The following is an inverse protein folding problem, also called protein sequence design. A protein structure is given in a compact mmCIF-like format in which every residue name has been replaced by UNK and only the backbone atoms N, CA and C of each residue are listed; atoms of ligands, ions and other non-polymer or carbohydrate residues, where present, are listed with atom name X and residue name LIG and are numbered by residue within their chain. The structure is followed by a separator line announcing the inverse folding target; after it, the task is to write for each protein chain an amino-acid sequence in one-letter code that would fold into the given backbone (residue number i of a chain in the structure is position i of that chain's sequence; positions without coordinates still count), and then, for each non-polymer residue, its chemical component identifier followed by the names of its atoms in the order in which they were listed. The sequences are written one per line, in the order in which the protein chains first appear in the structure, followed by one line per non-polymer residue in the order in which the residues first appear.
data_IF_329854543065
#
_entry.id   IF_329854543065
#
_cell.length_a   1.000
_cell.length_b   1.000
_cell.length_c   1.000
_cell.angle_alpha   90.00
_cell.angle_beta   90.00
_cell.angle_gamma   90.00
#
_symmetry.space_group_name_H-M   'P 1'
#
loop_
_entity.id
_entity.type
_entity.pdbx_description
1 polymer ?
#
# COMPACT_ATOMS: atom_id res chain seq x y z
N UNK A 1 -4.97 22.60 10.34
CA UNK A 1 -5.66 21.56 9.08
C UNK A 1 -6.01 20.08 9.98
N UNK A 2 -5.05 19.85 10.85
CA UNK A 2 -5.09 18.36 11.67
C UNK A 2 -6.72 18.51 12.19
N UNK A 3 -7.48 19.24 12.67
CA UNK A 3 -8.89 18.72 12.95
C UNK A 3 -9.67 18.62 12.10
N UNK A 4 -9.80 19.70 10.38
CA UNK A 4 -10.71 20.01 10.01
C UNK A 4 -10.50 18.33 8.76
N UNK A 5 -9.28 17.73 9.00
CA UNK A 5 -9.19 16.11 8.98
C UNK A 5 -9.76 15.15 9.19
N UNK A 6 -10.22 15.60 10.79
CA UNK A 6 -10.76 14.54 11.52
C UNK A 6 -12.30 14.55 11.22
N UNK A 7 -12.95 15.95 10.86
CA UNK A 7 -14.04 16.26 10.49
C UNK A 7 -14.54 15.90 9.10
N UNK A 8 -13.62 15.83 8.55
CA UNK A 8 -13.32 15.00 7.01
C UNK A 8 -14.26 13.79 7.28
N UNK A 9 -13.34 12.84 7.76
CA UNK A 9 -13.00 11.28 7.86
C UNK A 9 -14.33 10.67 7.92
N UNK A 10 -15.40 11.17 8.77
CA UNK A 10 -16.45 10.91 9.11
C UNK A 10 -17.26 10.32 7.26
N UNK A 11 -16.88 11.55 6.44
CA UNK A 11 -17.71 11.58 4.98
C UNK A 11 -17.36 10.42 4.52
N UNK A 12 -15.83 9.86 4.29
CA UNK A 12 -15.06 9.10 3.82
C UNK A 12 -15.54 7.65 4.61
N UNK A 13 -15.58 8.01 5.63
CA UNK A 13 -16.14 6.54 6.56
C UNK A 13 -17.53 5.88 6.10
N UNK A 14 -18.58 6.99 6.06
CA UNK A 14 -19.78 7.31 5.21
C UNK A 14 -20.58 6.38 3.86
N UNK A 15 -19.55 7.05 3.12
CA UNK A 15 -19.02 6.74 1.79
C UNK A 15 -18.75 5.21 1.98
N UNK A 16 -17.59 4.84 2.80
CA UNK A 16 -17.52 3.06 2.93
C UNK A 16 -18.45 2.60 3.10
N UNK A 17 -19.40 3.09 3.78
CA UNK A 17 -20.82 2.23 4.74
C UNK A 17 -21.76 1.92 3.49
N UNK A 18 -21.92 3.10 2.46
CA UNK A 18 -23.38 2.70 1.92
C UNK A 18 -22.21 1.64 0.66
N UNK A 19 -21.29 1.21 0.92
CA UNK A 19 -21.18 -0.16 -0.21
C UNK A 19 -20.68 -1.22 0.64
N UNK A 20 -20.18 -0.90 1.82
CA UNK A 20 -19.40 -1.82 2.88
C UNK A 20 -20.34 -2.37 3.89
N UNK A 21 -21.37 -1.99 4.50
CA UNK A 21 -22.95 -1.80 4.78
C UNK A 21 -22.15 -1.24 6.71
N UNK A 22 -21.19 -1.90 6.85
CA UNK A 22 -19.95 -0.93 7.83
C UNK A 22 -18.64 -0.76 7.80
N UNK A 23 -18.50 -0.07 8.75
CA UNK A 23 -16.90 0.11 9.00
C UNK A 23 -16.82 0.20 10.27
N UNK A 24 -15.13 -0.31 10.77
CA UNK A 24 -14.58 -1.18 10.28
C UNK A 24 -15.08 -2.68 10.36
N UNK A 25 -14.26 -3.27 9.13
CA UNK A 25 -14.32 -4.87 8.95
C UNK A 25 -15.80 -5.01 8.31
N UNK A 26 -15.94 -4.83 6.79
CA UNK A 26 -16.87 -5.11 6.05
C UNK A 26 -17.43 -6.50 5.82
N UNK A 27 -18.96 -7.04 5.65
CA UNK A 27 -19.66 -7.84 5.40
C UNK A 27 -20.14 -8.03 4.24
N UNK A 28 -20.19 -7.51 3.21
CA UNK A 28 -20.39 -7.24 1.91
C UNK A 28 -19.55 -8.91 0.96
N UNK A 29 -18.55 -8.50 1.22
CA UNK A 29 -17.53 -9.55 0.41
C UNK A 29 -18.05 -11.00 0.46
N UNK A 30 -18.34 -12.13 -0.65
CA UNK A 30 -18.74 -13.33 -0.66
C UNK A 30 -17.99 -13.73 -1.76
N UNK A 31 -17.54 -15.14 -1.37
CA UNK A 31 -16.80 -15.91 -2.24
C UNK A 31 -17.82 -15.56 -4.02
N UNK A 32 -17.75 -15.59 -4.75
CA UNK A 32 -18.40 -14.90 -6.10
C UNK A 32 -18.82 -14.00 -6.12
N UNK A 33 -18.52 -12.77 -5.11
CA UNK A 33 -19.04 -10.91 -5.53
C UNK A 33 -19.37 -10.71 -4.12
N UNK A 34 -20.75 -9.92 -4.42
CA UNK A 34 -21.00 -9.26 -2.71
C UNK A 34 -22.06 -9.40 -2.81
N UNK A 35 -22.79 -9.23 -1.85
CA UNK A 35 -24.35 -9.39 -1.01
C UNK A 35 -25.21 -8.83 -1.77
N UNK A 36 -25.41 -7.50 -1.89
CA UNK A 36 -26.24 -6.56 -2.95
C UNK A 36 -25.63 -5.56 -4.25
N UNK A 37 -26.35 -5.21 -5.11
CA UNK A 37 -26.02 -4.50 -5.86
C UNK A 37 -26.00 -3.12 -4.68
N UNK A 38 -25.77 -2.00 -6.04
CA UNK A 38 -25.78 -0.48 -5.80
C UNK A 38 -26.68 0.25 -6.16
N UNK A 39 -27.58 0.66 -5.59
CA UNK A 39 -28.89 1.02 -6.67
C UNK A 39 -28.99 2.77 -7.20
N UNK A 40 -29.39 3.01 -7.74
CA UNK A 40 -28.79 4.92 -8.24
C UNK A 40 -29.21 5.83 -7.03
N UNK A 41 -29.98 5.62 -6.28
CA UNK A 41 -29.93 6.12 -4.53
C UNK A 41 -29.07 6.23 -4.11
N UNK A 42 -28.06 5.20 -3.70
CA UNK A 42 -27.17 5.01 -3.20
C UNK A 42 -25.87 5.45 -3.88
N UNK A 43 -25.45 5.38 -5.06
CA UNK A 43 -24.86 6.06 -5.83
C UNK A 43 -25.04 7.82 -5.76
N UNK A 44 -25.97 8.29 -5.69
CA UNK A 44 -26.24 9.36 -5.75
C UNK A 44 -25.94 10.05 -4.12
N UNK A 45 -25.99 8.87 -3.41
CA UNK A 45 -25.37 9.69 -1.89
C UNK A 45 -23.88 8.98 -1.83
N UNK A 46 -23.66 8.51 -2.30
CA UNK A 46 -21.86 7.86 -2.87
C UNK A 46 -21.64 9.38 -3.12
N UNK A 47 -22.12 9.71 -4.39
CA UNK A 47 -21.46 10.97 -5.41
C UNK A 47 -21.60 12.50 -4.25
N UNK A 48 -22.95 12.55 -3.30
CA UNK A 48 -22.52 13.47 -2.17
C UNK A 48 -21.71 13.60 -1.16
N UNK A 49 -21.33 12.25 -0.62
CA UNK A 49 -20.60 11.91 0.75
C UNK A 49 -18.78 12.58 -0.35
N UNK A 50 -18.52 12.06 -1.63
CA UNK A 50 -17.50 11.90 -2.20
C UNK A 50 -17.43 13.38 -2.35
N UNK A 51 -17.93 14.18 -2.30
CA UNK A 51 -17.96 15.96 -2.76
C UNK A 51 -17.76 16.39 -1.62
N UNK A 52 -18.17 15.90 -0.65
CA UNK A 52 -17.12 16.62 0.95
C UNK A 52 -16.15 16.45 1.05
N UNK A 53 -15.71 14.96 0.65
CA UNK A 53 -14.19 14.32 0.73
C UNK A 53 -13.62 15.63 -0.17
N UNK A 54 -13.57 15.49 -1.21
CA UNK A 54 -13.36 16.22 -2.34
C UNK A 54 -12.58 18.00 -2.14
N UNK A 55 -13.81 18.35 -1.66
CA UNK A 55 -13.69 19.54 -0.65
C UNK A 55 -12.80 19.88 0.11
N UNK A 56 -12.43 18.99 1.52
CA UNK A 56 -11.83 19.01 1.57
C UNK A 56 -10.02 18.97 1.78
N UNK A 57 -9.97 17.78 -0.04
CA UNK A 57 -9.02 17.71 -0.50
C UNK A 57 -8.63 18.66 -1.51
N UNK A 58 -9.73 19.68 -2.15
CA UNK A 58 -9.31 20.92 -2.79
C UNK A 58 -9.34 22.22 -1.93
N UNK A 59 -10.14 22.20 -0.79
CA UNK A 59 -9.21 23.64 -0.29
C UNK A 59 -8.55 23.46 0.52
N UNK A 60 -7.88 22.28 1.51
CA UNK A 60 -7.30 22.02 3.01
C UNK A 60 -6.19 21.36 2.21
N UNK A 61 -6.28 20.37 1.61
CA UNK A 61 -4.99 19.71 1.11
C UNK A 61 -4.35 20.15 -0.13
N UNK A 62 -5.00 21.07 -0.74
CA UNK A 62 -4.42 21.43 -2.17
C UNK A 62 -4.18 22.91 -2.47
N UNK A 63 -5.03 23.57 -1.56
CA UNK A 63 -5.51 24.90 -1.54
C UNK A 63 -5.95 25.23 -3.65
N UNK A 64 -6.61 23.68 -4.20
CA UNK A 64 -6.99 23.99 -5.60
C UNK A 64 -7.50 23.28 -6.16
N UNK A 65 -8.23 22.86 -7.37
CA UNK A 65 -8.74 22.14 -7.50
C UNK A 65 -8.07 20.63 -8.03
N UNK A 66 -8.63 19.16 -7.45
CA UNK A 66 -7.83 18.08 -7.92
C UNK A 66 -7.51 17.99 -9.14
N UNK A 67 -7.74 18.30 -10.27
CA UNK A 67 -7.30 18.25 -12.15
C UNK A 67 -6.42 19.48 -12.16
N UNK A 68 -6.08 20.77 -11.53
CA UNK A 68 -4.78 21.51 -11.61
C UNK A 68 -3.90 20.55 -10.44
N UNK A 69 -3.84 20.23 -9.85
CA UNK A 69 -3.02 19.86 -9.25
C UNK A 69 -2.58 18.54 -9.93
N UNK A 70 -3.38 17.55 -10.78
CA UNK A 70 -2.97 16.54 -11.67
C UNK A 70 -1.86 16.88 -12.72
N UNK A 71 -2.12 17.89 -12.66
CA UNK A 71 -1.68 18.66 -13.85
C UNK A 71 0.17 18.85 -13.63
N UNK A 72 0.47 18.46 -12.77
CA UNK A 72 1.94 18.83 -12.19
C UNK A 72 2.87 17.49 -12.61
N UNK A 73 3.69 17.84 -12.96
CA UNK A 73 4.33 16.16 -14.20
C UNK A 73 5.86 15.96 -13.54
N UNK A 74 6.32 16.97 -12.86
CA UNK A 74 7.58 17.34 -12.25
C UNK A 74 7.76 17.81 -11.22
N UNK A 75 9.21 17.87 -10.34
CA UNK A 75 9.53 18.86 -9.62
C UNK A 75 9.84 20.26 -9.70
N UNK A 76 9.69 20.55 -11.09
CA UNK A 76 9.65 21.93 -11.75
C UNK A 76 8.36 22.21 -11.57
N UNK A 77 7.45 21.37 -12.26
CA UNK A 77 5.94 21.92 -11.96
C UNK A 77 5.49 21.81 -10.76
N UNK A 78 6.14 21.17 -9.50
CA UNK A 78 5.31 21.69 -8.18
C UNK A 78 6.02 23.03 -7.44
N UNK A 79 7.43 23.21 -7.97
CA UNK A 79 8.12 24.58 -7.72
C UNK A 79 7.55 25.58 -8.06
N UNK A 80 6.63 25.51 -9.36
CA UNK A 80 5.97 26.76 -9.89
C UNK A 80 4.37 26.60 -9.39
N UNK A 81 3.83 25.63 -9.15
CA UNK A 81 2.59 24.88 -8.24
C UNK A 81 2.33 25.89 -6.92
N UNK A 82 3.79 26.33 -6.07
CA UNK A 82 3.99 26.40 -4.87
C UNK A 82 3.33 28.44 -5.34
N UNK A 83 4.12 28.72 -6.14
CA UNK A 83 4.28 30.09 -6.25
C UNK A 83 3.18 30.80 -7.26
N UNK A 84 2.17 29.83 -7.70
CA UNK A 84 0.97 30.34 -8.15
C UNK A 84 -0.22 30.75 -7.38
N UNK A 85 -0.35 30.60 -6.42
CA UNK A 85 -1.84 31.12 -5.37
C UNK A 85 -1.15 31.11 -3.99
N UNK A 86 -2.14 30.77 -3.10
CA UNK A 86 -2.43 29.97 -1.77
C UNK A 86 -1.94 28.79 -1.58
N UNK A 87 -1.37 28.37 -2.59
CA UNK A 87 -0.71 26.40 -2.64
C UNK A 87 -0.05 26.39 -2.02
N UNK A 88 0.67 27.42 -1.18
CA UNK A 88 1.84 27.21 -0.23
C UNK A 88 0.96 27.17 1.13
N UNK A 89 -0.02 27.53 1.54
CA UNK A 89 -0.55 27.73 2.40
C UNK A 89 -1.16 26.62 3.09
N UNK A 90 -1.88 25.77 1.77
CA UNK A 90 -2.49 24.18 1.46
C UNK A 90 -1.72 23.50 2.93
N UNK A 91 -1.85 22.27 3.28
CA UNK A 91 -1.15 21.45 4.28
C UNK A 91 0.32 20.62 3.39
N UNK A 92 -0.28 20.26 1.77
CA UNK A 92 0.49 19.81 1.04
C UNK A 92 2.00 21.03 0.19
N UNK A 93 1.37 22.12 0.78
CA UNK A 93 2.62 23.22 0.65
C UNK A 93 3.39 23.25 1.08
N UNK A 94 2.71 23.22 2.57
CA UNK A 94 3.34 23.28 3.82
C UNK A 94 4.72 21.76 4.04
N UNK A 95 3.68 20.89 3.98
CA UNK A 95 5.24 19.67 3.45
C UNK A 95 5.69 19.71 2.59
N UNK A 96 5.51 20.51 1.50
CA UNK A 96 6.51 20.27 0.48
C UNK A 96 7.70 21.36 0.95
N UNK A 97 7.60 22.62 1.78
CA UNK A 97 7.96 23.36 1.96
C UNK A 97 8.67 22.60 3.08
N UNK A 98 8.15 22.38 4.13
CA UNK A 98 9.22 21.96 5.60
C UNK A 98 9.46 21.15 5.44
N UNK A 99 8.97 20.33 4.64
CA UNK A 99 9.57 18.44 4.35
C UNK A 99 11.17 18.59 4.15
N UNK A 100 11.58 19.64 3.13
CA UNK A 100 12.65 19.87 2.49
C UNK A 100 13.95 20.55 3.26
N UNK A 101 13.10 21.64 4.13
CA UNK A 101 13.79 22.69 5.25
C UNK A 101 14.24 21.37 6.45
N UNK A 102 13.25 20.39 6.27
CA UNK A 102 14.15 19.42 7.78
C UNK A 102 15.08 18.05 7.22
N UNK A 103 15.13 18.16 5.65
CA UNK A 103 16.01 17.26 5.04
C UNK A 103 15.16 15.92 4.75
N UNK A 104 13.91 15.83 4.45
CA UNK A 104 13.17 14.55 4.46
C UNK A 104 13.71 13.92 3.07
N UNK A 105 13.82 14.75 2.17
CA UNK A 105 14.09 14.64 0.61
C UNK A 105 15.99 13.55 1.05
N UNK A 106 16.81 13.69 1.66
CA UNK A 106 17.87 13.38 2.12
C UNK A 106 18.08 12.08 3.30
N UNK A 107 16.69 11.50 3.78
CA UNK A 107 16.51 10.30 4.46
C UNK A 107 15.98 9.03 4.03
N UNK A 108 16.76 7.71 4.64
CA UNK A 108 15.14 6.88 4.57
C UNK A 108 15.70 6.76 2.69
N UNK A 109 16.62 6.12 2.55
CA UNK A 109 16.38 5.72 0.64
C UNK A 109 15.99 4.44 0.76
N UNK A 110 16.83 3.15 1.24
CA UNK A 110 16.32 2.05 1.48
C UNK A 110 16.55 1.38 0.11
N UNK A 111 15.80 -0.24 -0.38
CA UNK A 111 16.51 -1.16 -1.83
C UNK A 111 16.39 -0.41 -2.98
N UNK A 112 16.04 0.63 -3.19
CA UNK A 112 15.53 1.37 -4.63
C UNK A 112 15.09 0.13 -5.68
N UNK A 113 14.17 -0.80 -5.16
CA UNK A 113 13.35 -1.84 -5.91
C UNK A 113 12.17 -1.97 -5.06
N UNK A 114 11.30 -1.91 -5.79
CA UNK A 114 10.01 -2.04 -5.65
C UNK A 114 9.08 -2.92 -6.42
N UNK A 115 7.95 -3.49 -5.87
CA UNK A 115 7.23 -4.65 -6.70
C UNK A 115 5.50 -3.98 -6.23
N UNK A 116 4.64 -4.21 -6.86
CA UNK A 116 3.23 -3.95 -6.78
C UNK A 116 2.67 -5.70 -7.46
N UNK A 117 1.49 -5.75 -6.80
CA UNK A 117 0.94 -7.08 -7.68
C UNK A 117 -0.30 -6.62 -8.66
N UNK A 118 -0.23 -5.28 -8.65
CA UNK A 118 -1.31 -4.34 -9.20
C UNK A 118 -2.30 -4.50 -8.75
N UNK A 119 -3.76 -3.33 -9.06
CA UNK A 119 -5.02 -2.91 -8.30
C UNK A 119 -6.02 -2.70 -8.95
N UNK A 120 -6.82 -2.69 -8.65
CA UNK A 120 -8.61 -1.98 -9.76
C UNK A 120 -8.68 -2.13 -10.81
N UNK A 121 -8.82 -3.92 -11.36
CA UNK A 121 -8.98 -4.60 -12.69
C UNK A 121 -10.16 -3.51 -13.38
N UNK A 122 -9.58 -3.44 -14.29
CA UNK A 122 -10.30 -2.50 -15.33
C UNK A 122 -11.59 -3.38 -16.35
N UNK A 123 -12.49 -2.98 -16.87
CA UNK A 123 -13.28 -3.76 -17.74
C UNK A 123 -13.08 -4.73 -19.20
N UNK A 124 -11.33 -3.78 -19.50
CA UNK A 124 -10.60 -3.83 -20.92
C UNK A 124 -9.90 -4.90 -20.56
N UNK A 125 -9.45 -5.48 -19.30
CA UNK A 125 -8.30 -6.02 -18.85
C UNK A 125 -7.18 -5.26 -18.04
N UNK A 126 -6.35 -5.63 -17.58
CA UNK A 126 -5.51 -5.17 -16.67
C UNK A 126 -5.80 -4.56 -15.60
N UNK A 127 -5.02 -3.63 -15.04
CA UNK A 127 -5.40 -2.80 -14.04
C UNK A 127 -5.35 -1.55 -13.73
N UNK A 128 -5.81 -0.57 -13.15
CA UNK A 128 -5.78 1.01 -13.13
C UNK A 128 -4.19 1.53 -12.37
N UNK A 129 -3.96 0.66 -11.32
CA UNK A 129 -2.46 0.49 -10.87
C UNK A 129 -2.08 -0.62 -11.70
N UNK A 130 -0.68 -0.37 -12.26
CA UNK A 130 -0.64 -2.14 -12.94
C UNK A 130 0.35 -2.18 -11.95
N UNK A 131 0.50 -3.77 -12.00
CA UNK A 131 1.52 -4.51 -11.25
C UNK A 131 2.73 -4.45 -11.91
N UNK A 132 3.87 -5.06 -11.60
CA UNK A 132 5.26 -5.12 -11.79
C UNK A 132 6.10 -5.15 -10.99
N UNK A 133 7.48 -5.00 -11.18
CA UNK A 133 8.91 -4.97 -10.41
C UNK A 133 9.74 -4.06 -11.16
N UNK A 134 10.07 -3.31 -10.14
CA UNK A 134 11.64 -2.13 -10.59
C UNK A 134 12.69 -2.83 -10.07
N UNK A 135 13.67 -2.94 -10.74
CA UNK A 135 15.24 -3.08 -10.44
C UNK A 135 15.94 -2.45 -11.56
N UNK A 136 16.28 -1.14 -11.59
CA UNK A 136 17.31 -0.32 -12.33
C UNK A 136 16.41 -0.36 -14.00
N UNK A 137 14.95 -1.08 -13.56
CA UNK A 137 14.40 -1.17 -15.16
C UNK A 137 13.36 -2.13 -14.84
N UNK A 138 12.51 -1.63 -15.79
CA UNK A 138 10.99 -2.19 -15.31
C UNK A 138 10.56 -3.93 -15.71
N UNK A 139 10.23 -4.90 -15.00
CA UNK A 139 9.64 -6.42 -15.43
C UNK A 139 8.03 -6.20 -14.93
N UNK A 140 7.76 -7.55 -15.27
CA UNK A 140 6.32 -8.16 -15.51
C UNK A 140 6.73 -8.65 -14.04
N UNK A 141 5.73 -8.63 -12.99
CA UNK A 141 5.31 -9.38 -12.10
C UNK A 141 5.22 -10.82 -12.40
N UNK A 142 6.00 -11.65 -11.70
CA UNK A 142 5.92 -13.28 -11.79
C UNK A 142 5.69 -13.78 -10.06
N UNK A 143 4.25 -13.98 -9.94
CA UNK A 143 4.58 -14.83 -8.46
C UNK A 143 5.05 -15.63 -7.90
N UNK A 144 6.03 -16.57 -8.75
CA UNK A 144 6.78 -17.76 -8.61
C UNK A 144 8.07 -16.95 -7.88
N UNK A 145 8.42 -16.33 -7.88
CA UNK A 145 9.69 -15.62 -7.18
C UNK A 145 9.92 -14.88 -6.11
N UNK A 146 8.23 -15.21 -5.87
CA UNK A 146 8.18 -14.63 -4.27
C UNK A 146 8.39 -15.86 -3.27
N UNK A 147 9.10 -15.51 -2.28
CA UNK A 147 9.82 -16.28 -1.24
C UNK A 147 9.96 -15.54 0.58
N UNK A 148 9.45 -16.26 1.08
CA UNK A 148 9.74 -16.23 2.69
C UNK A 148 10.98 -16.83 3.32
N UNK A 149 11.59 -16.25 3.90
CA UNK A 149 12.28 -16.62 5.14
C UNK A 149 12.55 -16.44 6.46
N UNK A 150 12.27 -17.45 7.38
CA UNK A 150 12.71 -17.49 8.41
C UNK A 150 13.67 -17.07 9.46
N UNK A 151 14.94 -17.56 8.96
CA UNK A 151 15.96 -17.30 10.36
C UNK A 151 15.70 -16.52 11.26
N UNK A 152 15.54 -15.17 11.15
CA UNK A 152 15.45 -13.94 12.02
C UNK A 152 14.75 -14.15 12.65
N UNK A 153 13.13 -15.17 12.21
CA UNK A 153 11.74 -14.95 12.73
C UNK A 153 11.44 -16.08 13.46
N UNK A 154 10.59 -15.60 15.03
CA UNK A 154 10.38 -16.85 15.90
C UNK A 154 9.53 -17.85 15.24
N UNK A 155 9.81 -18.26 14.31
CA UNK A 155 9.79 -19.43 13.37
C UNK A 155 10.15 -20.40 13.25
N UNK A 156 10.12 -21.88 13.16
CA UNK A 156 10.48 -22.70 12.91
C UNK A 156 10.25 -23.78 11.26
N UNK A 157 10.46 -24.97 11.16
CA UNK A 157 10.19 -25.41 9.91
C UNK A 157 10.53 -25.60 8.98
N UNK A 158 11.84 -24.85 8.28
CA UNK A 158 12.64 -24.67 7.53
C UNK A 158 13.58 -23.79 6.96
N UNK A 159 14.37 -24.10 6.15
CA UNK A 159 16.07 -22.86 5.69
C UNK A 159 15.48 -22.34 4.33
N UNK A 160 16.33 -21.57 4.24
CA UNK A 160 16.42 -20.83 2.97
C UNK A 160 14.81 -20.36 2.75
N UNK A 161 14.50 -19.62 2.16
CA UNK A 161 13.31 -19.45 1.59
C UNK A 161 12.09 -19.79 0.48
N UNK A 162 11.15 -20.47 0.85
CA UNK A 162 10.29 -21.18 0.50
C UNK A 162 8.93 -20.20 0.26
N UNK A 163 8.43 -20.60 -1.44
CA UNK A 163 7.10 -19.83 -1.61
C UNK A 163 5.50 -20.04 -1.05
N UNK A 164 5.11 -18.76 -0.69
CA UNK A 164 4.33 -19.06 -0.03
C UNK A 164 3.02 -20.50 -0.14
N UNK A 165 2.76 -20.69 -1.30
CA UNK A 165 2.17 -21.65 -1.62
C UNK A 165 2.51 -23.37 -0.74
N UNK A 166 3.74 -23.48 -0.24
CA UNK A 166 4.44 -23.87 0.42
C UNK A 166 4.86 -23.79 1.99
N UNK A 167 4.22 -22.58 1.99
CA UNK A 167 4.78 -22.23 3.21
C UNK A 167 4.30 -23.00 4.71
N UNK A 168 4.97 -23.04 5.89
CA UNK A 168 4.72 -23.09 7.12
C UNK A 168 4.72 -22.31 7.86
N UNK A 169 3.95 -22.14 9.34
CA UNK A 169 4.17 -21.18 9.71
C UNK A 169 3.80 -21.61 11.35
N UNK A 170 4.91 -22.37 11.95
CA UNK A 170 5.23 -23.29 13.20
C UNK A 170 6.12 -22.40 14.18
N UNK A 171 5.13 -21.67 15.48
CA UNK A 171 5.92 -20.67 16.31
C UNK A 171 7.02 -21.22 16.99
N UNK A 172 7.99 -20.32 17.07
CA UNK A 172 9.13 -20.83 18.03
C UNK A 172 9.77 -20.08 18.77
N UNK A 173 8.92 -19.52 19.88
CA UNK A 173 9.69 -17.86 20.90
C UNK A 173 10.85 -17.99 21.15
N UNK A 174 11.30 -19.28 21.56
CA UNK A 174 12.91 -19.28 22.39
C UNK A 174 14.12 -19.55 21.32
N UNK A 175 13.54 -19.45 19.69
CA UNK A 175 14.60 -19.58 18.51
C UNK A 175 15.73 -18.92 18.93
N UNK A 176 16.84 -18.99 19.28
CA UNK A 176 18.11 -18.10 19.60
C UNK A 176 18.35 -17.41 18.27
N UNK A 177 18.84 -16.08 17.96
CA UNK A 177 18.82 -15.10 16.73
C UNK A 177 17.53 -14.58 16.43
N UNK A 178 16.54 -14.93 16.50
CA UNK A 178 15.58 -14.49 16.28
C UNK A 178 15.25 -12.88 16.84
N UNK A 179 14.35 -11.86 16.46
CA UNK A 179 14.21 -10.95 16.87
C UNK A 179 12.86 -10.15 16.58
N UNK A 180 12.36 -10.99 15.06
CA UNK A 180 11.07 -10.47 14.73
C UNK A 180 9.79 -11.69 15.03
N UNK A 181 9.20 -11.09 14.67
CA UNK A 181 7.53 -12.54 14.30
C UNK A 181 6.82 -12.13 12.79
N UNK A 182 7.86 -10.92 12.28
CA UNK A 182 7.30 -10.92 11.04
C UNK A 182 8.23 -12.39 10.07
N UNK A 183 7.67 -12.72 8.81
CA UNK A 183 8.57 -13.65 7.99
C UNK A 183 9.40 -12.55 7.70
N UNK A 184 10.13 -12.82 6.68
CA UNK A 184 11.24 -11.83 5.71
C UNK A 184 10.95 -12.45 4.55
N UNK A 185 9.95 -12.21 3.45
CA UNK A 185 9.61 -11.87 2.15
C UNK A 185 10.55 -11.26 1.08
N UNK A 186 11.18 -12.36 0.54
CA UNK A 186 12.29 -12.08 -0.85
C UNK A 186 11.05 -12.29 -2.29
N UNK A 187 11.79 -11.05 -2.87
CA UNK A 187 11.16 -10.95 -4.47
C UNK A 187 12.66 -11.58 -5.17
N UNK A 188 12.21 -12.64 -6.17
CA UNK A 188 13.96 -13.09 -6.72
C UNK A 188 15.04 -13.32 -6.03
N UNK A 189 15.02 -13.41 -4.43
CA UNK A 189 16.00 -13.08 -3.66
C UNK A 189 16.42 -12.09 -3.29
N UNK A 190 15.76 -10.89 -3.81
CA UNK A 190 15.97 -9.73 -3.43
C UNK A 190 14.97 -8.59 -2.41
N UNK A 191 15.39 -7.80 -1.72
CA UNK A 191 14.74 -6.93 -0.79
C UNK A 191 13.98 -5.99 -1.39
N UNK A 192 12.98 -5.82 -1.22
CA UNK A 192 11.46 -5.18 -2.61
C UNK A 192 11.01 -3.92 -1.10
N UNK A 193 11.00 -2.50 -1.90
CA UNK A 193 9.87 -1.85 -1.16
C UNK A 193 8.66 -2.09 -1.76
N UNK A 194 7.60 -2.24 -1.40
CA UNK A 194 5.72 -2.14 -1.15
C UNK A 194 5.11 -0.51 -1.04
N UNK A 195 4.19 -0.39 -1.27
CA UNK A 195 3.20 0.95 -1.36
C UNK A 195 3.11 1.64 -2.16
N UNK A 196 2.38 2.57 -1.92
CA UNK A 196 2.10 3.82 -2.57
C UNK A 196 3.56 4.76 -3.12
N UNK A 197 4.47 4.68 -3.17
CA UNK A 197 5.53 4.81 -3.73
C UNK A 197 5.59 3.79 -4.69
N UNK A 198 5.76 2.59 -3.86
CA UNK A 198 6.05 1.27 -5.49
C UNK A 198 5.25 1.65 -6.47
N UNK A 199 3.81 1.57 -6.31
CA UNK A 199 2.59 1.64 -7.45
C UNK A 199 3.17 2.80 -7.91
N UNK A 200 3.07 4.20 -7.63
CA UNK A 200 3.56 5.39 -8.31
C UNK A 200 4.51 5.15 -9.39
N UNK A 201 5.47 4.37 -8.69
CA UNK A 201 6.89 4.20 -10.01
C UNK A 201 6.77 2.71 -10.94
N UNK A 202 5.71 2.40 -10.46
CA UNK A 202 5.80 1.32 -11.48
C UNK A 202 4.70 1.51 -12.40
N UNK A 203 3.42 2.47 -12.23
CA UNK A 203 2.59 3.36 -13.22
C UNK A 203 3.14 4.20 -13.96
N UNK A 204 4.81 4.35 -13.53
CA UNK A 204 5.32 5.61 -14.40
C UNK A 204 4.79 6.85 -14.42
N UNK A 205 4.09 7.06 -13.21
CA UNK A 205 3.33 8.29 -12.78
C UNK A 205 4.70 9.77 -12.90
N UNK A 206 3.52 10.54 -13.75
CA UNK A 206 5.63 11.45 -14.20
C UNK A 206 6.13 12.18 -12.91
N UNK A 207 4.72 12.74 -12.64
CA UNK A 207 5.33 13.59 -11.21
C UNK A 207 6.22 12.83 -10.44
N UNK A 208 6.00 11.70 -9.80
CA UNK A 208 6.70 10.51 -8.32
C UNK A 208 8.43 10.32 -9.47
N UNK A 209 7.74 9.60 -10.74
CA UNK A 209 8.90 9.36 -11.10
C UNK A 209 9.80 9.90 -11.52
N UNK A 210 9.33 11.37 -11.92
CA UNK A 210 10.71 12.65 -12.16
C UNK A 210 11.52 12.91 -10.88
N UNK A 211 10.91 13.28 -9.48
CA UNK A 211 11.65 13.53 -8.41
C UNK A 211 12.19 11.84 -7.83
N UNK A 212 11.77 10.80 -7.79
CA UNK A 212 12.68 9.80 -7.98
C UNK A 212 13.98 9.42 -8.58
N UNK A 213 13.73 9.61 -9.96
CA UNK A 213 14.66 10.13 -10.84
C UNK A 213 15.83 11.02 -10.94
N UNK A 214 15.37 11.76 -10.11
CA UNK A 214 16.11 12.73 -9.32
C UNK A 214 17.10 12.99 -8.32
N UNK A 215 16.29 12.17 -7.22
CA UNK A 215 16.64 12.17 -5.75
C UNK A 215 16.68 11.02 -4.94
N UNK A 216 16.21 9.76 -5.82
CA UNK A 216 15.91 8.48 -5.52
C UNK A 216 14.77 8.72 -4.34
N UNK A 217 14.46 7.19 -3.89
CA UNK A 217 13.18 7.20 -2.73
C UNK A 217 13.77 7.94 -1.51
N UNK A 218 12.95 8.20 -0.70
CA UNK A 218 13.19 9.36 0.58
C UNK A 218 11.77 9.08 1.31
N UNK A 219 11.83 9.51 2.78
CA UNK A 219 10.96 10.05 3.70
C UNK A 219 9.85 10.65 3.06
N UNK A 220 10.41 12.04 2.14
CA UNK A 220 9.68 13.04 1.53
C UNK A 220 8.60 12.35 0.27
N UNK A 221 9.17 11.75 -0.80
CA UNK A 221 8.79 11.04 -1.53
C UNK A 221 7.76 9.97 -1.00
N UNK A 222 7.99 8.90 -0.18
CA UNK A 222 6.85 8.51 0.05
C UNK A 222 6.05 8.90 0.87
N UNK A 223 5.49 9.75 0.96
CA UNK A 223 4.93 10.50 1.95
C UNK A 223 4.17 11.13 0.52
N UNK A 224 4.93 12.12 0.00
CA UNK A 224 4.28 12.69 -1.25
C UNK A 224 3.71 11.70 -2.11
N UNK A 225 3.79 10.68 -2.53
CA UNK A 225 3.51 9.48 -3.38
C UNK A 225 2.05 8.93 -2.65
N UNK A 226 1.86 8.88 -1.50
CA UNK A 226 0.80 8.48 -0.92
C UNK A 226 -0.50 9.54 -0.81
N UNK A 227 0.25 10.38 -0.46
CA UNK A 227 -0.81 11.76 -1.09
C UNK A 227 -1.14 11.88 -2.19
N UNK A 228 -0.43 11.96 -2.87
CA UNK A 228 -0.52 12.23 -4.49
C UNK A 228 -1.78 10.59 -5.19
N UNK A 229 -1.36 9.49 -4.80
CA UNK A 229 -2.06 8.22 -5.06
C UNK A 229 -3.38 8.63 -4.89
N UNK A 230 -3.55 9.08 -3.51
CA UNK A 230 -4.97 9.44 -3.20
C UNK A 230 -5.29 10.49 -3.61
N UNK A 231 -5.47 11.41 -3.76
CA UNK A 231 -6.10 12.39 -4.97
C UNK A 231 -6.37 12.27 -6.11
N UNK A 232 -5.36 10.91 -6.76
CA UNK A 232 -6.23 10.51 -7.91
C UNK A 232 -6.81 9.26 -8.02
N UNK A 233 -6.72 8.92 -6.79
CA UNK A 233 -7.87 8.08 -6.33
C UNK A 233 -9.38 8.56 -6.33
N UNK A 234 -9.44 9.75 -4.82
CA UNK A 234 -10.90 10.52 -4.99
C UNK A 234 -11.49 11.19 -6.01
N UNK A 235 -10.65 11.33 -7.57
CA UNK A 235 -10.59 11.60 -8.24
C UNK A 235 -11.61 10.14 -9.02
N UNK A 236 -11.09 9.07 -9.67
CA UNK A 236 -11.46 8.33 -9.96
C UNK A 236 -12.30 7.23 -9.66
N UNK A 237 -12.78 6.92 -7.92
CA UNK A 237 -13.59 6.88 -7.21
C UNK A 237 -14.74 7.72 -7.85
N UNK A 238 -14.77 8.24 -7.96
CA UNK A 238 -16.01 9.47 -8.65
C UNK A 238 -16.43 9.16 -10.11
N UNK A 239 -15.40 8.59 -11.11
CA UNK A 239 -15.71 8.13 -12.04
C UNK A 239 -16.47 6.35 -11.99
N UNK A 240 -15.80 5.34 -10.78
CA UNK A 240 -16.23 4.21 -10.93
C UNK A 240 -17.66 4.06 -10.21
N UNK A 241 -18.24 5.45 -9.42
CA UNK A 241 -19.79 5.16 -8.58
C UNK A 241 -20.49 5.60 -9.58
N UNK A 242 -20.04 5.94 -10.94
CA UNK A 242 -21.00 6.42 -11.84
C UNK A 242 -21.38 4.98 -12.81
N UNK A 243 -20.42 4.21 -13.11
CA UNK A 243 -19.72 3.44 -13.94
C UNK A 243 -20.71 2.01 -13.38
N UNK A 244 -21.22 2.07 -12.29
CA UNK A 244 -22.04 0.79 -11.51
C UNK A 244 -23.43 0.66 -12.25
N UNK A 245 -23.71 -0.37 -12.95
CA UNK A 245 -24.90 -0.56 -13.63
C UNK A 245 -25.53 -2.06 -12.59
N UNK A 246 -26.14 -0.95 -12.12
CA UNK A 246 -27.24 -1.95 -10.87
C UNK A 246 -28.14 -3.27 -11.33
N UNK A 247 -27.93 -3.07 -12.91
CA UNK A 247 -28.96 -4.17 -13.45
C UNK A 247 -27.93 -5.27 -13.70
N UNK A 248 -26.38 -4.95 -13.47
CA UNK A 248 -25.56 -6.50 -13.78
C UNK A 248 -25.37 -7.38 -12.54
N UNK A 249 -24.75 -8.53 -13.14
CA UNK A 249 -24.74 -9.50 -11.91
C UNK A 249 -23.61 -9.16 -10.96
N UNK A 250 -24.31 -9.06 -9.49
CA UNK A 250 -23.12 -8.55 -8.82
C UNK A 250 -22.60 -9.77 -7.99
N UNK A 251 -22.99 -10.93 -8.21
CA UNK A 251 -22.89 -12.02 -7.15
C UNK A 251 -23.17 -13.73 -8.39
N UNK A 252 -22.34 -14.80 -8.51
CA UNK A 252 -22.37 -15.71 -9.02
C UNK A 252 -21.81 -16.59 -8.20
N UNK A 253 -23.01 -17.65 -7.99
CA UNK A 253 -22.80 -19.00 -6.58
C UNK A 253 -21.72 -19.26 -7.08
N UNK A 254 -20.04 -19.73 -6.43
CA UNK A 254 -19.46 -20.87 -6.40
C UNK A 254 -19.39 -21.76 -6.27
N UNK A 255 -18.81 -23.01 -7.32
CA UNK A 255 -18.58 -24.04 -6.82
C UNK A 255 -17.66 -24.61 -5.73
N UNK A 256 -18.09 -25.20 -4.42
CA UNK A 256 -16.69 -25.37 -3.35
C UNK A 256 -15.79 -26.22 -4.17
N UNK A 257 -14.59 -26.91 -4.48
CA UNK A 257 -14.13 -28.02 -5.11
C UNK A 257 -13.45 -28.63 -3.40
N UNK A 258 -13.50 -29.70 -3.85
CA UNK A 258 -12.87 -31.00 -2.88
C UNK A 258 -10.94 -30.98 -2.78
N UNK A 259 -10.51 -30.58 -3.88
CA UNK A 259 -9.43 -30.31 -3.72
C UNK A 259 -8.99 -29.48 -4.51
N UNK A 260 -7.93 -28.25 -4.63
CA UNK A 260 -8.13 -27.08 -4.82
C UNK A 260 -6.64 -26.39 -4.58
N UNK A 261 -5.84 -25.58 -5.72
CA UNK A 261 -5.14 -24.25 -4.70
C UNK A 261 -5.15 -22.93 -5.18
N UNK A 262 -5.58 -22.21 -4.67
CA UNK A 262 -5.97 -20.45 -4.92
C UNK A 262 -4.71 -19.48 -4.36
N UNK A 263 -4.54 -18.52 -5.60
CA UNK A 263 -3.87 -17.18 -4.69
C UNK A 263 -5.03 -15.90 -5.07
N UNK A 264 -4.57 -15.33 -4.19
CA UNK A 264 -5.69 -13.72 -4.70
C UNK A 264 -4.60 -12.71 -4.13
N UNK A 265 -4.10 -12.38 -5.18
CA UNK A 265 -3.57 -11.41 -5.05
C UNK A 265 -4.04 -9.50 -5.48
N UNK A 266 -3.67 -8.88 -4.34
CA UNK A 266 -4.15 -7.30 -4.63
C UNK A 266 -3.34 -6.36 -4.39
N UNK A 267 -3.23 -4.95 -4.05
CA UNK A 267 -2.63 -3.84 -3.14
C UNK A 267 -3.92 -3.45 -2.01
N UNK A 268 -3.09 -3.45 -0.93
CA UNK A 268 -3.66 -3.24 -0.06
C UNK A 268 -3.28 -1.43 0.18
N UNK A 269 -3.76 -0.64 0.98
CA UNK A 269 -2.91 0.88 1.21
C UNK A 269 -1.63 0.88 1.16
N UNK A 270 -0.92 0.14 1.71
CA UNK A 270 0.54 0.05 2.02
C UNK A 270 0.97 -1.15 1.82
N UNK A 271 0.56 -1.62 0.18
CA UNK A 271 1.47 -2.42 -0.84
C UNK A 271 0.58 -3.33 -0.82
N UNK A 272 1.53 -4.38 -1.83
CA UNK A 272 1.38 -5.43 -2.42
C UNK A 272 0.94 -6.76 -1.30
N UNK A 273 -0.46 -7.31 -1.17
CA UNK A 273 -1.15 -8.01 -0.51
C UNK A 273 -1.41 -9.44 -0.98
N UNK A 274 -0.41 -10.54 -0.97
CA UNK A 274 -0.89 -11.96 -1.07
C UNK A 274 -1.86 -12.73 -0.35
N UNK A 275 -2.67 -13.83 -0.45
CA UNK A 275 -3.09 -14.84 -0.28
C UNK A 275 -2.81 -16.04 -0.95
N UNK A 276 -2.80 -17.29 -0.07
CA UNK A 276 -2.34 -18.52 -0.84
C UNK A 276 -3.24 -19.46 -0.05
N UNK A 277 -4.23 -20.08 -0.75
CA UNK A 277 -4.84 -21.22 -0.29
C UNK A 277 -4.81 -22.52 -0.84
N UNK A 278 -4.34 -23.60 0.06
CA UNK A 278 -5.21 -24.97 -0.21
C UNK A 278 -6.47 -25.53 0.36
N UNK A 279 -6.88 -26.29 -0.26
CA UNK A 279 -8.32 -26.76 0.21
C UNK A 279 -8.09 -28.32 -0.39
N UNK A 280 -8.17 -29.15 0.83
CA UNK A 280 -8.32 -30.81 0.71
C UNK A 280 -9.95 -31.04 1.37
N UNK A 281 -9.99 -32.11 0.92
CA UNK A 281 -11.31 -32.54 1.86
C UNK A 281 -12.79 -31.78 1.75
N UNK A 282 -12.64 -30.59 0.66
CA UNK A 282 -13.18 -29.82 1.01
C UNK A 282 -12.84 -28.43 2.21
N UNK A 283 -11.99 -28.39 2.91
CA UNK A 283 -11.50 -28.07 4.15
C UNK A 283 -10.22 -27.04 3.97
N UNK A 284 -9.87 -26.01 3.87
CA UNK A 284 -8.96 -25.30 4.27
C UNK A 284 -7.95 -26.09 4.89
N UNK A 285 -6.74 -26.95 3.84
CA UNK A 285 -5.51 -27.15 4.62
C UNK A 285 -4.81 -26.46 5.17
N UNK A 286 -4.19 -25.66 4.16
CA UNK A 286 -3.55 -24.59 4.34
C UNK A 286 -3.50 -23.02 3.97
N UNK A 287 -3.19 -22.19 4.87
CA UNK A 287 -3.46 -20.55 4.11
C UNK A 287 -2.50 -19.53 4.65
N UNK A 288 -1.83 -19.32 3.81
CA UNK A 288 -0.60 -18.16 4.01
C UNK A 288 -0.74 -16.52 3.52
N UNK A 289 -0.51 -16.20 3.96
CA UNK A 289 -0.74 -14.40 4.42
C UNK A 289 0.76 -13.72 3.90
N UNK A 290 0.93 -13.30 2.84
CA UNK A 290 2.54 -12.16 2.60
C UNK A 290 1.60 -10.56 2.85
N UNK A 291 1.47 -9.94 4.05
CA UNK A 291 1.09 -8.71 3.97
C UNK A 291 2.18 -7.45 3.28
N UNK A 292 1.62 -6.34 3.26
CA UNK A 292 2.99 -5.56 2.75
C UNK A 292 3.25 -4.90 3.70
N UNK A 293 3.21 -4.97 5.23
CA UNK A 293 4.22 -4.42 6.33
C UNK A 293 4.66 -5.73 6.76
N UNK A 294 4.67 -7.17 6.30
CA UNK A 294 6.04 -7.93 6.20
C UNK A 294 7.11 -7.84 4.95
N UNK A 295 6.52 -7.51 3.99
CA UNK A 295 7.56 -6.84 2.74
C UNK A 295 8.84 -5.37 3.30
N UNK A 296 7.97 -4.86 3.96
CA UNK A 296 8.14 -3.65 4.29
C UNK A 296 9.19 -3.58 5.79
N UNK A 297 8.88 -4.29 6.64
CA UNK A 297 8.95 -4.54 8.33
C UNK A 297 9.83 -5.62 8.51
N UNK A 298 9.89 -6.54 6.86
CA UNK A 298 10.89 -7.81 6.95
C UNK A 298 12.10 -7.57 8.02
N UNK A 299 12.79 -8.64 8.76
CA UNK A 299 13.80 -8.93 9.54
C UNK A 299 15.11 -9.29 8.41
N UNK A 300 15.73 -9.54 8.57
CA UNK A 300 17.30 -10.00 7.75
C UNK A 300 16.45 -11.48 7.14
N UNK A 301 17.08 -12.01 5.79
CA UNK A 301 16.45 -13.35 5.18
C UNK A 301 18.09 -14.36 5.78
N UNK A 302 17.51 -15.51 5.07
CA UNK A 302 18.75 -16.57 5.12
C UNK A 302 19.87 -16.05 4.81
N UNK A 303 20.33 -15.19 3.84
CA UNK A 303 21.21 -14.50 3.11
C UNK A 303 22.10 -13.25 4.29
N UNK A 304 21.26 -12.89 5.70
CA UNK A 304 21.50 -11.85 6.52
C UNK A 304 21.41 -10.45 5.64
N UNK A 305 20.39 -10.67 4.81
CA UNK A 305 20.56 -8.95 4.15
C UNK A 305 18.85 -8.25 4.71
N UNK A 306 19.56 -7.18 5.35
CA UNK A 306 18.86 -6.22 6.22
C UNK A 306 17.11 -6.02 5.19
N UNK A 307 15.67 -5.69 5.83
CA UNK A 307 15.16 -5.61 5.25
C UNK A 307 14.60 -4.40 5.10
N UNK A 308 13.55 -3.82 4.25
CA UNK A 308 13.28 -2.49 3.66
C UNK A 308 13.27 -1.26 4.40
N UNK A 309 12.73 -1.65 5.40
CA UNK A 309 13.00 -0.70 6.35
C UNK A 309 14.00 -0.62 7.50
N UNK A 310 14.72 -1.71 7.34
CA UNK A 310 16.06 -1.87 8.35
C UNK A 310 16.96 -0.90 7.30
N UNK A 311 17.43 -1.42 5.71
CA UNK A 311 17.97 -0.69 4.65
C UNK A 311 17.85 1.09 4.14
N UNK A 312 16.57 1.08 4.46
CA UNK A 312 15.75 2.79 5.00
C UNK A 312 16.91 3.77 6.52
N UNK A 313 17.20 2.68 7.23
CA UNK A 313 17.22 3.53 8.47
C UNK A 313 18.99 3.37 8.10
N UNK A 314 19.80 2.82 7.70
CA UNK A 314 21.14 2.75 7.49
C UNK A 314 21.61 4.64 6.91
N UNK A 315 22.81 4.80 7.53
CA UNK A 315 22.93 6.04 7.51
C UNK A 315 22.30 7.28 7.24
N UNK A 316 21.17 6.75 8.24
CA UNK A 316 20.12 7.97 8.58
C UNK A 316 20.76 8.64 10.17
N UNK A 317 21.12 9.79 10.21
CA UNK A 317 21.90 10.92 11.10
C UNK A 317 21.18 11.22 12.28
N UNK A 318 21.29 11.04 13.54
CA UNK A 318 20.49 11.44 14.51
C UNK A 318 21.04 12.16 14.96
N UNK A 319 20.06 13.54 15.29
CA UNK A 319 20.95 14.92 15.74
C UNK A 319 21.05 14.71 17.00
N UNK A 320 19.83 14.19 17.79
CA UNK A 320 19.61 14.00 19.11
C UNK A 320 18.75 12.40 19.32
N UNK A 321 20.06 11.62 20.40
CA UNK A 321 19.71 10.25 20.47
C UNK A 321 18.35 9.80 21.90
N UNK A 322 18.34 11.21 22.54
CA UNK A 322 17.39 10.73 23.06
C UNK A 322 15.83 11.23 22.27
N UNK A 323 15.93 11.83 21.20
CA UNK A 323 15.00 11.97 20.74
C UNK A 323 14.95 11.77 19.27
N UNK A 324 15.50 10.33 18.76
CA UNK A 324 15.67 10.28 17.27
C UNK A 324 14.12 10.40 16.05
N UNK A 325 14.15 11.47 16.18
CA UNK A 325 12.79 11.91 15.39
C UNK A 325 13.15 11.47 13.83
N UNK A 326 14.09 11.67 13.61
CA UNK A 326 14.46 11.16 12.26
C UNK A 326 14.62 9.54 12.41
N UNK A 327 14.75 8.60 12.80
CA UNK A 327 14.72 7.21 12.84
C UNK A 327 12.93 7.01 12.83
N UNK A 328 12.21 7.91 13.71
CA UNK A 328 10.77 8.05 13.64
C UNK A 328 10.36 8.49 12.03
N UNK A 329 10.93 9.20 11.95
CA UNK A 329 10.48 9.69 10.12
C UNK A 329 10.33 8.28 9.34
N UNK A 330 11.49 7.90 9.03
CA UNK A 330 11.99 6.52 8.56
C UNK A 330 10.79 5.80 8.50
N UNK A 331 10.67 4.84 9.94
CA UNK A 331 9.59 3.85 10.13
C UNK A 331 8.09 5.17 10.16
N UNK A 332 8.07 5.62 10.15
CA UNK A 332 6.53 5.82 10.06
C UNK A 332 6.23 6.48 8.50
N UNK A 333 7.19 6.60 7.55
CA UNK A 333 7.39 6.76 6.41
C UNK A 333 6.91 5.58 5.53
N UNK A 334 6.71 4.83 6.55
CA UNK A 334 6.19 3.46 5.15
C UNK A 334 5.04 3.16 6.22
N UNK A 335 4.28 3.77 7.14
CA UNK A 335 2.81 3.17 7.34
C UNK A 335 2.97 1.93 7.96
N UNK A 336 3.45 1.60 8.99
CA UNK A 336 3.98 0.41 9.72
C UNK A 336 2.59 -0.34 10.16
N UNK A 337 1.89 -1.60 9.56
CA UNK A 337 0.94 -2.34 10.61
C UNK A 337 1.09 -3.32 10.87
N UNK A 338 1.53 -2.89 12.27
CA UNK A 338 2.27 -4.19 13.22
C UNK A 338 1.32 -5.76 13.42
N UNK A 339 -0.04 -5.23 13.68
CA UNK A 339 -0.91 -6.50 13.50
C UNK A 339 -1.50 -7.19 12.31
N UNK A 340 -0.85 -6.33 11.22
CA UNK A 340 -0.60 -6.89 9.91
C UNK A 340 0.21 -7.70 9.21
N UNK A 341 1.33 -7.66 10.34
CA UNK A 341 2.72 -8.30 10.16
C UNK A 341 3.08 -9.34 10.54
N UNK A 342 1.73 -10.18 11.83
CA UNK A 342 2.32 -11.02 12.47
C UNK A 342 0.55 -11.24 12.52
N UNK A 343 -0.17 -12.78 11.67
CA UNK A 343 -1.52 -12.89 11.62
C UNK A 343 -0.96 -14.25 12.09
N UNK A 344 -1.12 -14.66 13.63
CA UNK A 344 -0.91 -15.98 14.02
C UNK A 344 -2.71 -16.14 14.53
N UNK A 345 -3.28 -16.65 14.39
CA UNK A 345 -4.38 -17.71 14.95
C UNK A 345 -3.68 -19.29 15.97
N UNK A 346 -3.88 -18.98 17.15
CA UNK A 346 -3.80 -20.44 18.10
C UNK A 346 -4.92 -20.73 18.21
N UNK A 347 -5.51 -22.02 17.78
CA UNK A 347 -7.00 -23.00 18.40
C UNK A 347 -7.07 -23.29 19.80
#
# INVERSE_FOLDING_TARGET
SYLKAIRARPSMLELMGVFAGKWPNTLVFQPGGVTCSIDTSRQTKALGLLRELQNFVEETLLGCGIDRWLENKSLDDLESWLKESHHQDSDLGIYLKSGRELGLDKIGQGPTRFLSYGVYELPEGGTWLPGGYYDQGFFSFDGQKIAEHIKYSFFEGYEGGIHPSEGMTQPYVDKKGAYSWAKSPRYDGKVVQVGPLARMILDKDPLIYDIFSRWGPSVFLRVLARLHEAVRLVRQVGIWIKEIDERKAFYKKPRVPTEAKGIGLTEASRGALGHWIVIKNGKIETYQVVTPSAWNLSPKDSLDQPGACEQALIGTMVEDVNNPVEVGHVVRSFDPCLVCSVHMLKK
#
